data_IF_353929202597
#
_entry.id   IF_353929202597
#
_cell.length_a   1.000
_cell.length_b   1.000
_cell.length_c   1.000
_cell.angle_alpha   90.00
_cell.angle_beta   90.00
_cell.angle_gamma   90.00
#
_symmetry.space_group_name_H-M   'P 1'
#
loop_
_entity.id
_entity.type
_entity.pdbx_description
1 polymer ?
#
# COMPACT_ATOMS: atom_id res chain seq x y z
N UNK A 1 1.69 -11.40 -16.20
CA UNK A 1 1.18 -10.51 -17.01
C UNK A 1 2.18 -9.94 -17.80
N UNK A 2 3.11 -8.96 -17.32
CA UNK A 2 4.10 -8.04 -18.39
C UNK A 2 4.33 -8.88 -19.12
N UNK A 3 5.04 -10.29 -19.28
CA UNK A 3 5.51 -11.31 -20.07
C UNK A 3 4.84 -11.38 -21.10
N UNK A 4 3.43 -11.96 -20.94
CA UNK A 4 2.59 -11.71 -21.78
C UNK A 4 2.30 -10.27 -22.84
N UNK A 5 2.27 -9.13 -21.81
CA UNK A 5 1.86 -7.95 -22.83
C UNK A 5 3.04 -7.62 -23.42
N UNK A 6 4.18 -7.71 -23.00
CA UNK A 6 5.36 -7.44 -24.19
C UNK A 6 5.38 -8.33 -24.97
N UNK A 7 4.65 -9.84 -25.51
CA UNK A 7 5.22 -10.90 -26.10
C UNK A 7 3.81 -10.75 -27.14
N UNK A 8 2.61 -9.98 -26.96
CA UNK A 8 2.12 -9.46 -27.84
C UNK A 8 2.44 -8.31 -28.69
N UNK A 9 2.61 -8.58 -30.16
CA UNK A 9 2.94 -7.96 -31.22
C UNK A 9 2.58 -6.43 -31.33
N UNK A 10 1.49 -5.82 -31.02
CA UNK A 10 0.64 -4.91 -30.21
C UNK A 10 1.59 -3.72 -29.64
N UNK A 11 2.39 -4.65 -28.48
CA UNK A 11 2.93 -3.52 -26.95
C UNK A 11 4.29 -4.18 -26.89
N UNK A 12 4.56 -5.27 -27.94
CA UNK A 12 6.56 -5.87 -27.95
C UNK A 12 7.38 -4.39 -28.42
N UNK A 13 7.05 -3.40 -28.76
CA UNK A 13 7.76 -2.34 -28.88
C UNK A 13 8.38 -1.30 -27.73
N UNK A 14 7.64 -1.76 -26.82
CA UNK A 14 7.94 -1.04 -25.33
C UNK A 14 8.88 -1.95 -24.58
N UNK A 15 9.09 -3.21 -25.25
CA UNK A 15 10.18 -4.03 -24.13
C UNK A 15 11.44 -3.34 -24.00
N UNK A 16 11.71 -2.62 -25.11
CA UNK A 16 13.14 -2.34 -25.23
C UNK A 16 13.40 -1.09 -24.47
N UNK A 17 12.06 -0.34 -23.86
CA UNK A 17 12.03 1.12 -23.54
C UNK A 17 12.59 1.00 -21.65
N UNK A 18 13.28 1.88 -21.40
CA UNK A 18 13.08 2.36 -19.87
C UNK A 18 11.83 2.11 -19.01
N UNK A 19 12.34 1.20 -18.10
CA UNK A 19 10.83 0.67 -17.32
C UNK A 19 10.95 1.01 -15.47
N UNK A 20 9.61 2.02 -15.24
CA UNK A 20 9.65 2.27 -14.37
C UNK A 20 8.05 2.20 -13.09
N UNK A 21 8.82 1.61 -12.13
CA UNK A 21 7.30 1.57 -11.21
C UNK A 21 6.99 2.59 -10.30
N UNK A 22 5.78 3.18 -10.32
CA UNK A 22 5.27 4.15 -9.88
C UNK A 22 4.10 3.48 -8.81
N UNK A 23 4.05 3.69 -7.24
CA UNK A 23 3.09 3.40 -6.53
C UNK A 23 2.67 3.70 -5.37
N UNK A 24 1.82 3.83 -4.71
CA UNK A 24 1.47 4.40 -3.64
C UNK A 24 0.57 3.65 -2.72
N UNK A 25 0.82 4.04 -1.44
CA UNK A 25 0.37 3.69 -0.08
C UNK A 25 0.57 2.32 0.27
N UNK A 26 -0.15 1.26 0.17
CA UNK A 26 0.06 -0.22 0.09
C UNK A 26 1.19 -0.57 -1.04
N UNK A 27 0.72 -0.30 -1.88
CA UNK A 27 2.18 -0.18 -3.16
C UNK A 27 3.72 0.30 -2.59
N UNK A 28 3.88 0.51 -1.47
CA UNK A 28 4.77 0.31 -0.22
C UNK A 28 5.18 -1.02 -0.55
N UNK A 29 4.68 -2.08 -0.58
CA UNK A 29 4.75 -3.32 -0.36
C UNK A 29 4.95 -4.20 -2.15
N UNK A 30 4.37 -3.50 -2.47
CA UNK A 30 3.81 -4.15 -3.82
C UNK A 30 5.11 -3.52 -4.73
N UNK A 31 5.67 -2.23 -5.03
CA UNK A 31 7.13 -2.10 -5.44
C UNK A 31 8.29 -3.03 -5.15
N UNK A 32 8.47 -2.94 -4.17
CA UNK A 32 9.78 -3.23 -3.53
C UNK A 32 9.93 -4.94 -4.12
N UNK A 33 8.72 -5.60 -3.79
CA UNK A 33 8.76 -7.40 -4.49
C UNK A 33 8.84 -7.49 -6.02
N UNK A 34 7.82 -6.59 -6.35
CA UNK A 34 7.55 -6.71 -8.07
C UNK A 34 9.01 -6.20 -8.52
N UNK A 35 9.44 -5.16 -7.97
CA UNK A 35 11.24 -4.46 -7.95
C UNK A 35 12.20 -5.83 -8.12
N UNK A 36 12.32 -6.36 -6.75
CA UNK A 36 12.90 -7.37 -6.76
C UNK A 36 12.68 -8.81 -7.44
N UNK A 37 12.11 -8.88 -7.39
CA UNK A 37 11.43 -10.20 -8.58
C UNK A 37 11.62 -9.95 -10.50
N UNK A 38 11.74 -8.70 -10.51
CA UNK A 38 11.92 -8.38 -12.36
C UNK A 38 13.81 -8.86 -11.99
N UNK A 39 14.00 -7.87 -10.70
CA UNK A 39 15.97 -7.99 -11.32
C UNK A 39 16.21 -9.44 -11.46
N UNK A 40 15.83 -10.08 -10.66
CA UNK A 40 15.77 -11.65 -10.15
C UNK A 40 15.50 -12.64 -11.29
N UNK A 41 14.62 -12.05 -12.02
CA UNK A 41 13.49 -13.01 -13.07
C UNK A 41 15.12 -12.33 -14.53
N UNK A 42 15.39 -11.08 -14.71
CA UNK A 42 16.08 -10.71 -15.45
C UNK A 42 17.26 -11.46 -15.48
N UNK A 43 18.17 -11.68 -14.38
CA UNK A 43 19.22 -12.40 -14.52
C UNK A 43 19.34 -13.33 -14.39
N UNK A 44 17.72 -14.84 -14.13
CA UNK A 44 17.74 -15.93 -14.73
C UNK A 44 17.44 -16.16 -16.37
N UNK A 45 16.70 -15.21 -17.20
CA UNK A 45 17.28 -14.92 -18.85
C UNK A 45 18.65 -14.49 -18.71
N UNK A 46 19.49 -14.02 -18.29
CA UNK A 46 20.66 -13.33 -18.60
C UNK A 46 21.17 -14.92 -18.18
N UNK A 47 21.49 -15.46 -17.44
CA UNK A 47 21.90 -16.98 -17.46
C UNK A 47 21.73 -17.48 -18.29
N UNK A 48 20.33 -17.82 -18.56
CA UNK A 48 19.68 -18.77 -19.42
C UNK A 48 18.75 -19.96 -19.11
N UNK A 49 18.69 -20.09 -17.64
CA UNK A 49 18.10 -20.61 -16.61
C UNK A 49 16.09 -20.28 -17.23
N UNK A 50 16.25 -19.56 -17.36
CA UNK A 50 14.49 -19.45 -17.22
C UNK A 50 14.57 -18.74 -19.21
N UNK A 51 13.50 -19.01 -19.70
CA UNK A 51 13.27 -18.06 -21.32
C UNK A 51 12.50 -17.12 -20.92
N UNK A 52 12.26 -15.29 -21.52
CA UNK A 52 11.43 -14.84 -21.10
C UNK A 52 11.93 -13.41 -21.62
N UNK A 53 11.39 -12.24 -22.14
CA UNK A 53 11.78 -10.83 -21.96
C UNK A 53 11.98 -10.12 -20.84
N UNK A 54 13.67 -9.70 -21.20
CA UNK A 54 14.09 -8.87 -20.32
C UNK A 54 13.22 -7.55 -20.03
N UNK A 55 12.94 -7.11 -18.83
CA UNK A 55 12.73 -5.82 -18.19
C UNK A 55 13.73 -4.70 -17.97
N UNK A 56 14.03 -3.63 -18.96
CA UNK A 56 14.78 -3.05 -18.72
C UNK A 56 14.23 -1.96 -17.05
N UNK A 57 13.92 -2.48 -15.82
CA UNK A 57 13.56 -1.50 -14.93
C UNK A 57 14.87 -0.37 -14.32
N UNK A 58 14.48 1.05 -14.33
CA UNK A 58 15.24 1.85 -14.01
C UNK A 58 15.06 2.59 -12.25
N UNK A 59 13.67 2.76 -12.22
CA UNK A 59 13.24 3.54 -11.74
C UNK A 59 11.86 2.75 -10.46
N UNK A 60 12.14 2.76 -9.19
CA UNK A 60 11.25 2.57 -8.19
C UNK A 60 10.83 3.85 -7.26
N UNK A 61 9.65 4.24 -7.88
CA UNK A 61 9.28 5.58 -6.87
C UNK A 61 7.52 5.09 -6.28
N UNK A 62 7.73 5.05 -4.78
CA UNK A 62 7.00 4.92 -3.98
C UNK A 62 6.17 6.64 -3.79
N UNK A 63 5.22 6.58 -3.58
CA UNK A 63 4.65 7.63 -2.63
C UNK A 63 3.81 7.15 -1.97
N UNK A 64 3.67 7.92 -0.69
CA UNK A 64 3.00 7.80 0.91
C UNK A 64 2.91 6.47 1.23
N UNK A 65 3.86 5.37 0.95
CA UNK A 65 3.81 4.38 0.65
C UNK A 65 4.02 3.74 2.54
N UNK A 66 3.15 2.69 2.73
CA UNK A 66 3.77 2.05 4.03
C UNK A 66 4.48 0.65 3.58
N UNK A 67 6.25 0.67 3.98
CA UNK A 67 7.25 0.18 3.23
C UNK A 67 7.96 -0.39 4.77
N UNK A 68 7.96 0.15 5.52
CA UNK A 68 8.69 -0.03 7.20
C UNK A 68 7.76 -0.07 8.34
N UNK A 69 6.95 -0.73 8.54
CA UNK A 69 6.04 -0.71 9.34
C UNK A 69 6.64 -0.05 10.69
N UNK A 70 7.83 -1.03 11.16
CA UNK A 70 8.20 -0.79 12.41
C UNK A 70 9.07 0.49 13.22
N UNK A 71 9.28 1.47 11.90
CA UNK A 71 10.42 3.13 11.44
C UNK A 71 9.14 3.50 11.43
N UNK A 72 7.77 3.33 10.81
CA UNK A 72 7.23 4.61 10.23
C UNK A 72 5.86 5.01 11.31
N UNK A 73 5.33 3.45 12.29
CA UNK A 73 3.90 3.51 12.79
C UNK A 73 4.56 4.73 14.41
N UNK A 74 6.07 5.19 14.93
CA UNK A 74 5.69 6.17 15.54
C UNK A 74 5.77 7.42 14.91
N UNK A 75 5.94 7.69 13.50
CA UNK A 75 5.27 8.54 13.06
C UNK A 75 4.07 9.63 13.09
N UNK A 76 2.91 8.37 13.36
CA UNK A 76 1.20 8.96 13.74
C UNK A 76 1.82 9.57 14.66
N UNK A 77 2.07 8.87 16.14
CA UNK A 77 2.54 9.83 17.30
C UNK A 77 2.87 10.93 17.14
N UNK A 78 4.11 10.96 16.59
CA UNK A 78 5.17 12.24 16.58
C UNK A 78 4.39 13.26 16.01
N UNK A 79 3.36 12.58 14.46
CA UNK A 79 2.50 13.84 14.06
C UNK A 79 1.66 14.28 14.76
N UNK A 80 0.87 13.61 15.15
CA UNK A 80 0.06 13.98 16.56
C UNK A 80 -0.13 14.61 17.40
N UNK A 81 1.29 14.63 17.93
CA UNK A 81 1.87 16.15 19.04
C UNK A 81 1.93 16.85 18.20
N UNK A 82 2.45 17.14 16.68
CA UNK A 82 3.12 18.30 16.55
C UNK A 82 2.62 18.19 14.96
N UNK A 83 2.14 18.59 14.01
CA UNK A 83 1.98 19.42 12.74
C UNK A 83 1.92 20.41 12.56
N UNK A 84 1.43 20.97 11.44
CA UNK A 84 1.97 22.63 11.15
C UNK A 84 0.34 23.11 10.55
N UNK A 85 -0.57 22.11 11.04
CA UNK A 85 -1.88 22.99 10.87
C UNK A 85 -2.76 22.75 11.85
N UNK A 86 -3.22 21.78 13.01
CA UNK A 86 -4.43 21.83 13.94
C UNK A 86 -4.22 20.51 14.58
N UNK A 87 -4.31 20.80 16.13
CA UNK A 87 -4.21 19.28 17.10
C UNK A 87 -5.05 18.47 16.50
N UNK A 88 -5.21 17.18 16.26
CA UNK A 88 -6.30 16.26 15.51
C UNK A 88 -6.88 15.41 16.57
N UNK A 89 -6.28 15.36 17.90
CA UNK A 89 -6.97 14.90 18.96
C UNK A 89 -6.83 15.38 20.26
N UNK A 90 -7.19 14.73 21.19
CA UNK A 90 -6.75 15.11 22.63
C UNK A 90 -5.14 14.56 23.39
N UNK A 91 -4.45 15.44 24.18
CA UNK A 91 -3.52 14.69 24.92
C UNK A 91 -3.54 13.27 25.14
N UNK A 92 -4.52 13.08 26.01
CA UNK A 92 -4.94 11.95 26.11
C UNK A 92 -4.77 10.55 25.50
N UNK A 93 -5.85 10.90 24.33
CA UNK A 93 -5.29 9.93 22.78
C UNK A 93 -4.23 9.81 22.56
N UNK A 94 -3.23 10.68 22.01
CA UNK A 94 -1.72 11.01 22.27
C UNK A 94 -1.33 9.87 23.21
N UNK A 95 -1.42 10.51 24.35
CA UNK A 95 -0.63 9.31 25.66
C UNK A 95 -1.14 8.16 25.61
N UNK A 96 -2.28 7.88 24.91
CA UNK A 96 -2.99 6.38 24.81
C UNK A 96 -2.11 5.57 23.85
N UNK A 97 -2.24 5.98 22.63
CA UNK A 97 -1.59 5.74 21.45
C UNK A 97 -0.27 5.15 21.85
N UNK A 98 0.60 6.35 22.63
CA UNK A 98 1.88 6.20 22.83
C UNK A 98 2.47 5.02 23.73
N UNK A 99 1.77 5.00 24.74
CA UNK A 99 1.59 3.67 25.62
C UNK A 99 1.43 2.20 24.74
N UNK A 100 0.64 2.51 23.54
CA UNK A 100 -0.47 1.25 23.04
C UNK A 100 0.76 0.84 22.15
N UNK A 101 2.06 1.59 21.69
CA UNK A 101 2.86 1.94 20.77
C UNK A 101 4.37 0.78 21.52
N UNK A 102 4.64 1.48 22.52
CA UNK A 102 5.73 1.27 22.75
C UNK A 102 5.89 0.28 24.29
N UNK A 103 4.74 -0.19 24.65
CA UNK A 103 4.63 -0.97 26.07
C UNK A 103 4.81 -2.53 25.43
N UNK A 104 5.16 -3.12 26.03
CA UNK A 104 5.84 -4.54 25.90
C UNK A 104 4.63 -5.26 25.44
N UNK A 105 4.59 -5.73 24.59
CA UNK A 105 3.30 -6.51 23.86
C UNK A 105 2.83 -6.01 23.14
N UNK A 106 3.44 -4.57 23.11
CA UNK A 106 2.40 -3.16 22.20
C UNK A 106 2.77 -3.58 20.50
N UNK A 107 2.38 -2.38 19.63
CA UNK A 107 2.37 -2.41 18.19
C UNK A 107 3.73 -2.77 17.57
N UNK A 108 5.16 -2.01 18.49
CA UNK A 108 6.11 -2.05 18.35
C UNK A 108 6.79 -3.46 18.16
N UNK A 109 6.33 -3.86 19.61
CA UNK A 109 7.16 -5.90 19.88
C UNK A 109 6.10 -6.23 18.94
N UNK A 110 5.03 -6.04 18.18
CA UNK A 110 4.10 -7.17 17.64
C UNK A 110 4.59 -7.02 16.36
N UNK A 111 4.96 -5.89 15.79
CA UNK A 111 5.68 -5.85 14.64
C UNK A 111 7.12 -6.57 14.21
N UNK A 112 7.74 -6.56 15.22
CA UNK A 112 8.96 -7.24 15.35
C UNK A 112 8.74 -8.97 15.49
N UNK A 113 8.00 -9.24 16.05
CA UNK A 113 7.41 -10.41 16.22
C UNK A 113 7.32 -11.00 15.13
N UNK A 114 6.35 -10.45 14.10
CA UNK A 114 5.73 -10.36 12.92
C UNK A 114 7.09 -10.64 11.79
N UNK A 115 7.57 -9.70 11.85
CA UNK A 115 9.15 -9.74 11.21
C UNK A 115 10.15 -10.58 11.37
N UNK A 116 10.09 -11.22 12.81
CA UNK A 116 11.18 -12.71 13.25
C UNK A 116 10.41 -13.47 12.55
N UNK A 117 9.12 -14.07 12.48
CA UNK A 117 8.41 -15.06 12.47
C UNK A 117 7.73 -15.21 11.56
N UNK A 118 7.68 -14.27 10.27
CA UNK A 118 6.88 -14.37 9.24
C UNK A 118 5.46 -15.35 8.98
N UNK A 119 4.77 -15.55 10.51
CA UNK A 119 3.76 -16.14 10.64
C UNK A 119 2.36 -15.12 11.03
N UNK A 120 1.18 -15.69 9.80
CA UNK A 120 -0.03 -14.96 9.35
C UNK A 120 -1.01 -14.45 10.23
N UNK A 121 -0.73 -15.46 11.48
CA UNK A 121 -1.31 -14.76 12.70
C UNK A 121 -0.28 -13.69 13.65
N UNK A 122 0.57 -13.80 13.50
CA UNK A 122 1.51 -12.77 14.40
C UNK A 122 1.21 -11.68 13.61
N UNK A 123 1.48 -11.53 11.90
CA UNK A 123 1.87 -10.53 11.53
C UNK A 123 0.19 -10.00 11.94
N UNK A 124 -1.12 -10.73 10.99
CA UNK A 124 -2.42 -10.30 11.42
C UNK A 124 -2.85 -9.42 12.37
N UNK A 125 -2.34 -10.25 13.94
CA UNK A 125 -2.73 -9.89 15.39
C UNK A 125 -1.58 -8.13 15.12
N UNK A 126 -0.42 -7.73 14.96
CA UNK A 126 0.18 -6.90 14.94
C UNK A 126 -0.76 -5.76 14.19
N UNK A 127 -1.03 -6.01 12.97
CA UNK A 127 -1.33 -4.89 12.04
C UNK A 127 -3.10 -4.73 12.76
N UNK A 128 -3.57 -5.75 13.43
CA UNK A 128 -4.75 -5.33 13.53
C UNK A 128 -4.55 -4.38 15.21
N UNK A 129 -4.18 -4.78 16.01
CA UNK A 129 -3.55 -4.54 17.25
C UNK A 129 -3.38 -2.58 16.96
N UNK A 130 -2.05 -2.41 16.02
CA UNK A 130 -1.82 -0.91 15.45
C UNK A 130 -2.13 0.02 14.78
N UNK A 131 -3.42 -0.72 13.86
CA UNK A 131 -4.15 0.17 13.24
C UNK A 131 -5.07 0.55 14.85
N UNK A 132 -5.96 -0.71 15.07
CA UNK A 132 -6.98 -0.30 16.35
C UNK A 132 -6.47 0.60 17.49
N UNK A 133 -5.33 0.60 17.45
CA UNK A 133 -4.54 1.28 19.13
C UNK A 133 -3.81 2.49 19.03
N UNK A 134 -3.24 2.44 17.67
CA UNK A 134 -2.25 4.00 17.10
C UNK A 134 -2.80 4.66 15.96
N UNK A 135 -3.00 4.02 14.60
CA UNK A 135 -3.15 4.63 13.75
C UNK A 135 -4.75 5.22 13.99
N UNK A 136 -6.09 4.85 13.85
CA UNK A 136 -7.38 4.95 13.82
C UNK A 136 -7.57 5.95 14.55
N UNK A 137 -7.31 5.82 16.18
CA UNK A 137 -7.53 6.83 17.24
C UNK A 137 -6.82 8.13 17.59
N UNK A 138 -5.76 8.37 16.37
CA UNK A 138 -4.96 9.82 15.90
C UNK A 138 -5.54 10.49 15.02
N UNK A 139 -6.05 9.82 14.25
CA UNK A 139 -7.02 10.54 13.14
C UNK A 139 -7.79 11.40 13.74
N UNK A 140 -8.42 11.30 14.88
CA UNK A 140 -10.27 12.31 15.73
C UNK A 140 -10.81 11.89 13.85
N UNK A 141 -11.44 13.28 13.95
CA UNK A 141 -12.10 13.70 12.94
C UNK A 141 -11.94 14.02 11.63
N UNK A 142 -10.58 14.39 11.29
CA UNK A 142 -9.63 14.54 10.25
C UNK A 142 -9.81 13.31 8.84
N UNK A 143 -9.77 13.74 7.96
CA UNK A 143 -9.23 12.67 6.65
C UNK A 143 -7.61 12.17 7.05
N UNK A 144 -8.07 10.67 6.77
CA UNK A 144 -6.59 9.55 6.85
C UNK A 144 -5.77 10.12 5.68
N UNK A 145 -5.63 11.02 4.73
CA UNK A 145 -5.60 10.74 3.63
C UNK A 145 -5.18 12.29 3.42
N UNK A 146 -5.85 13.39 4.23
CA UNK A 146 -5.67 14.72 4.02
C UNK A 146 -6.16 15.38 5.86
N UNK A 147 -5.41 15.53 6.24
CA UNK A 147 -5.80 15.88 7.86
C UNK A 147 -5.99 17.61 8.09
N UNK A 148 -6.29 18.55 6.51
CA UNK A 148 -6.62 19.81 6.75
C UNK A 148 -8.33 19.59 6.81
N UNK A 149 -8.54 18.84 5.93
CA UNK A 149 -9.93 18.44 5.77
C UNK A 149 -10.44 17.39 6.76
N UNK A 150 -11.58 17.82 7.27
CA UNK A 150 -12.35 17.02 7.99
C UNK A 150 -13.41 15.50 7.34
N UNK A 151 -13.30 14.56 7.80
CA UNK A 151 -13.67 13.10 7.50
C UNK A 151 -15.42 13.48 7.53
N UNK A 152 -16.75 13.26 6.09
CA UNK A 152 -15.86 12.81 4.87
C UNK A 152 -15.22 13.92 4.31
N UNK A 153 -14.20 13.63 3.96
CA UNK A 153 -13.54 14.37 2.57
C UNK A 153 -14.31 14.30 1.31
N UNK A 154 -14.72 15.56 0.35
CA UNK A 154 -15.75 15.02 -0.74
C UNK A 154 -14.33 15.30 -2.01
N UNK A 155 -13.32 15.34 -1.96
CA UNK A 155 -12.25 14.45 -2.48
C UNK A 155 -11.72 13.54 -2.26
N UNK A 156 -11.09 12.61 -3.42
CA UNK A 156 -11.30 13.16 -4.87
C UNK A 156 -12.58 12.46 -5.54
N UNK A 157 -13.06 13.57 -6.39
CA UNK A 157 -14.64 12.87 -7.48
C UNK A 157 -14.16 11.39 -7.50
N UNK A 158 -15.65 11.02 -7.15
CA UNK A 158 -16.14 9.93 -7.10
C UNK A 158 -16.43 9.41 -8.59
N UNK A 159 -15.45 8.28 -9.02
CA UNK A 159 -15.84 8.17 -10.31
C UNK A 159 -17.08 7.15 -10.19
N UNK A 160 -17.35 6.58 -9.76
CA UNK A 160 -18.25 5.54 -9.78
C UNK A 160 -19.20 5.69 -10.84
N UNK A 161 -20.13 6.47 -11.29
CA UNK A 161 -21.20 7.10 -12.33
C UNK A 161 -20.23 6.85 -13.48
N UNK A 162 -19.00 7.74 -13.95
CA UNK A 162 -18.22 7.18 -15.22
C UNK A 162 -17.99 5.58 -15.44
N UNK A 163 -17.57 5.32 -14.49
CA UNK A 163 -16.83 3.30 -14.33
C UNK A 163 -18.38 2.16 -14.58
N UNK A 164 -19.67 2.77 -14.17
CA UNK A 164 -20.72 1.60 -14.15
C UNK A 164 -21.51 2.16 -15.46
N UNK A 165 -21.08 3.49 -15.83
CA UNK A 165 -22.08 3.39 -17.11
C UNK A 165 -22.03 2.45 -18.45
N UNK A 166 -22.87 1.61 -18.57
CA UNK A 166 -23.03 0.41 -19.88
C UNK A 166 -22.26 1.40 -20.63
N UNK A 167 -22.45 2.42 -21.34
CA UNK A 167 -21.72 3.03 -22.40
C UNK A 167 -20.29 2.75 -22.40
N UNK A 168 -20.03 3.15 -21.69
CA UNK A 168 -18.62 2.98 -21.12
C UNK A 168 -17.74 2.21 -20.84
N UNK A 169 -18.53 1.34 -20.24
CA UNK A 169 -17.72 -0.12 -19.78
C UNK A 169 -17.68 -0.92 -21.37
N UNK A 170 -18.89 -0.92 -21.87
CA UNK A 170 -18.62 -1.60 -23.16
C UNK A 170 -17.51 -0.58 -24.33
N UNK A 171 -17.49 0.38 -24.27
CA UNK A 171 -16.21 0.91 -25.08
C UNK A 171 -14.99 0.81 -24.35
N UNK A 172 -15.05 -0.12 -22.98
CA UNK A 172 -13.43 0.05 -22.17
C UNK A 172 -13.21 -1.96 -22.53
N UNK A 173 -14.26 -2.63 -22.93
CA UNK A 173 -14.32 -3.89 -22.94
C UNK A 173 -14.85 -4.77 -21.32
N UNK A 174 -14.84 -4.19 -20.44
CA UNK A 174 -15.02 -4.11 -19.03
C UNK A 174 -16.32 -5.42 -19.19
N UNK A 175 -15.95 -6.58 -18.71
CA UNK A 175 -16.45 -7.52 -18.30
C UNK A 175 -17.32 -7.78 -16.74
N UNK A 176 -16.81 -7.26 -15.83
CA UNK A 176 -17.08 -7.11 -14.51
C UNK A 176 -17.72 -5.83 -14.09
N UNK A 177 -18.27 -5.70 -13.04
CA UNK A 177 -19.00 -4.24 -12.46
C UNK A 177 -17.70 -3.73 -11.60
N UNK A 178 -17.45 -2.67 -11.49
CA UNK A 178 -16.22 -1.85 -11.33
C UNK A 178 -17.04 -2.03 -9.73
N UNK A 179 -15.79 -1.70 -8.54
CA UNK A 179 -15.62 -1.09 -7.70
C UNK A 179 -14.33 -0.48 -6.96
N UNK A 180 -14.37 0.43 -5.81
CA UNK A 180 -13.32 0.90 -5.59
C UNK A 180 -12.51 0.27 -4.82
N UNK A 181 -12.61 -0.33 -4.08
CA UNK A 181 -11.89 -1.64 -3.32
C UNK A 181 -12.78 -3.01 -3.35
N UNK A 182 -12.09 -3.79 -3.56
CA UNK A 182 -12.38 -5.42 -3.02
C UNK A 182 -12.12 -5.65 -2.08
N UNK A 183 -12.65 -5.96 -0.78
CA UNK A 183 -12.94 -6.20 0.03
C UNK A 183 -12.47 -7.45 1.06
N UNK A 184 -12.62 -8.33 -0.34
CA UNK A 184 -12.35 -9.73 0.19
C UNK A 184 -10.39 -9.99 -0.45
N UNK A 185 -10.00 -9.29 -1.04
CA UNK A 185 -8.96 -8.79 -1.56
C UNK A 185 -8.21 -8.18 -0.24
N UNK A 186 -8.68 -7.13 0.19
CA UNK A 186 -7.91 -6.80 1.65
C UNK A 186 -8.15 -7.28 2.82
N UNK A 187 -9.23 -7.89 3.32
CA UNK A 187 -9.46 -9.44 3.98
C UNK A 187 -8.34 -10.20 4.11
N UNK A 188 -8.52 -10.60 2.68
CA UNK A 188 -7.31 -11.77 2.50
C UNK A 188 -5.82 -11.22 2.82
N UNK A 189 -5.62 -10.64 2.71
CA UNK A 189 -4.24 -9.68 2.90
C UNK A 189 -4.32 -9.37 4.33
N UNK A 190 -5.21 -8.58 5.30
CA UNK A 190 -5.12 -8.48 6.65
C UNK A 190 -4.88 -10.17 7.38
N UNK A 191 -5.59 -11.20 6.64
CA UNK A 191 -5.50 -12.02 7.47
C UNK A 191 -3.92 -13.10 7.84
N UNK A 192 -2.61 -12.45 6.45
CA UNK A 192 -1.34 -12.77 6.35
C UNK A 192 -1.05 -11.84 7.09
#
# INVERSE_FOLDING_TARGET
MLQIWFSDAKFSKYATRDFAIWTESYGGHYGPTIASYLLDQNAAIASGTITGIKINLKVLSIGNGLTDPYSQYPGYVKYAMSNPYQPLVSTSAITSANNSLYQSGGCLSQIANCASTNSNSACSSAQSYCNSRVLSPLAGNYDVYDVRVKNPDPYPYDPTSLLSSTSFRNKIGALKSWTTTNTQVYSNFATT
#
